data_IF_762543969676
#
_entry.id   IF_762543969676
#
_cell.length_a   1.000
_cell.length_b   1.000
_cell.length_c   1.000
_cell.angle_alpha   90.00
_cell.angle_beta   90.00
_cell.angle_gamma   90.00
#
_symmetry.space_group_name_H-M   'P 1'
#
loop_
_entity.id
_entity.type
_entity.pdbx_description
1 polymer ?
#
# COMPACT_ATOMS: atom_id res chain seq x y z
N UNK A 1 -55.71 -26.50 -30.73
CA UNK A 1 -55.88 -25.18 -30.77
C UNK A 1 -54.92 -24.19 -30.70
N UNK A 2 -54.00 -23.73 -31.62
CA UNK A 2 -54.11 -22.72 -31.95
C UNK A 2 -54.00 -21.34 -30.70
N UNK A 3 -53.58 -20.27 -30.76
CA UNK A 3 -52.42 -19.71 -31.55
C UNK A 3 -50.55 -19.37 -31.09
N UNK A 4 -50.15 -19.12 -32.26
CA UNK A 4 -49.07 -18.83 -31.91
C UNK A 4 -49.12 -17.17 -32.55
N UNK A 5 -47.99 -15.92 -32.35
CA UNK A 5 -47.70 -15.23 -32.34
C UNK A 5 -46.50 -14.61 -32.97
N UNK A 6 -45.98 -14.25 -33.87
CA UNK A 6 -44.74 -14.04 -34.30
C UNK A 6 -44.87 -12.29 -34.63
N UNK A 7 -43.71 -11.60 -33.43
CA UNK A 7 -43.57 -9.80 -34.48
C UNK A 7 -42.16 -10.27 -34.73
N UNK A 8 -41.95 -9.38 -36.26
CA UNK A 8 -41.02 -9.61 -36.85
C UNK A 8 -39.83 -8.06 -36.90
N UNK A 9 -39.06 -7.74 -36.40
CA UNK A 9 -38.11 -6.37 -37.10
C UNK A 9 -38.08 -4.98 -36.62
N UNK A 10 -37.04 -4.01 -37.14
CA UNK A 10 -36.18 -4.29 -38.19
C UNK A 10 -34.81 -4.05 -37.78
N UNK A 11 -33.65 -4.39 -38.38
CA UNK A 11 -32.26 -4.04 -38.11
C UNK A 11 -31.81 -2.83 -39.04
N UNK A 12 -30.91 -1.65 -38.36
CA UNK A 12 -30.73 -0.63 -39.11
C UNK A 12 -28.34 -0.82 -39.43
N UNK A 13 -28.55 -1.02 -40.31
CA UNK A 13 -26.99 -1.16 -40.55
C UNK A 13 -26.65 0.48 -40.54
N UNK A 14 -25.25 0.82 -39.97
CA UNK A 14 -24.41 1.54 -40.24
C UNK A 14 -23.10 1.30 -40.50
N UNK A 15 -22.87 1.21 -41.46
CA UNK A 15 -21.44 1.10 -42.26
C UNK A 15 -20.55 2.24 -41.98
N UNK A 16 -19.11 1.85 -42.42
CA UNK A 16 -17.94 2.59 -43.20
C UNK A 16 -17.39 3.85 -42.59
N UNK A 17 -16.36 4.15 -42.30
CA UNK A 17 -14.91 4.48 -42.53
C UNK A 17 -13.78 3.99 -42.24
N UNK A 18 -13.09 3.75 -43.81
CA UNK A 18 -11.48 3.64 -43.34
C UNK A 18 -11.26 4.56 -43.91
N UNK A 19 -10.16 5.01 -43.08
CA UNK A 19 -8.51 5.71 -43.20
C UNK A 19 -8.01 5.47 -41.71
N UNK A 20 -6.56 5.37 -42.31
CA UNK A 20 -5.75 5.42 -43.28
C UNK A 20 -4.41 4.86 -42.73
N UNK A 21 -3.89 3.89 -43.87
CA UNK A 21 -1.98 3.80 -43.70
C UNK A 21 -1.25 4.93 -42.91
N UNK A 22 -0.81 5.32 -42.20
CA UNK A 22 -0.01 5.82 -41.89
C UNK A 22 1.83 5.24 -41.67
N UNK A 23 2.65 4.78 -42.32
CA UNK A 23 3.57 5.30 -42.71
C UNK A 23 4.95 5.28 -41.93
N UNK A 24 5.80 4.73 -41.75
CA UNK A 24 7.28 5.16 -41.50
C UNK A 24 7.71 6.18 -41.15
N UNK A 25 7.60 6.70 -39.91
CA UNK A 25 8.77 8.02 -39.97
C UNK A 25 9.73 7.40 -38.81
N UNK A 26 10.40 6.89 -39.08
CA UNK A 26 12.09 6.95 -38.79
C UNK A 26 12.69 7.96 -38.14
N UNK A 27 11.35 8.71 -36.69
CA UNK A 27 11.93 9.75 -35.35
C UNK A 27 12.69 8.83 -34.75
N UNK A 28 14.36 8.71 -34.76
CA UNK A 28 15.25 8.60 -33.81
C UNK A 28 14.89 9.24 -32.96
N UNK A 29 14.51 9.16 -31.67
CA UNK A 29 14.32 9.61 -30.51
C UNK A 29 15.62 8.93 -29.72
N UNK A 30 16.39 9.78 -29.98
CA UNK A 30 17.35 9.81 -28.79
C UNK A 30 16.26 9.10 -27.50
N UNK A 31 17.20 8.52 -26.61
CA UNK A 31 17.04 7.94 -25.72
C UNK A 31 17.25 9.46 -24.90
N UNK A 32 15.66 9.84 -24.61
CA UNK A 32 15.84 11.36 -23.60
C UNK A 32 16.11 10.69 -22.09
N UNK A 33 17.58 10.58 -21.86
CA UNK A 33 18.36 10.71 -20.70
C UNK A 33 16.84 11.14 -19.40
N UNK A 34 16.08 11.05 -18.89
CA UNK A 34 15.34 11.35 -18.21
C UNK A 34 15.91 10.57 -16.51
N UNK A 35 16.91 11.35 -16.37
CA UNK A 35 17.01 10.73 -14.84
C UNK A 35 16.20 10.86 -13.86
N UNK A 36 15.50 10.52 -13.67
CA UNK A 36 14.18 9.94 -12.73
C UNK A 36 14.91 9.19 -11.62
N UNK A 37 16.05 9.57 -10.63
CA UNK A 37 16.18 9.41 -9.44
C UNK A 37 15.32 10.21 -8.23
N UNK A 38 13.64 10.13 -8.63
CA UNK A 38 12.96 9.89 -7.79
C UNK A 38 13.24 9.25 -6.47
N UNK A 39 14.14 9.03 -5.88
CA UNK A 39 14.72 8.10 -4.64
C UNK A 39 13.10 8.81 -3.81
N UNK A 40 12.63 7.80 -2.93
CA UNK A 40 11.40 8.22 -1.97
C UNK A 40 12.28 8.62 -0.52
N UNK A 41 11.81 9.53 0.34
CA UNK A 41 12.24 10.73 1.33
C UNK A 41 12.95 9.97 2.01
N UNK A 42 14.24 9.90 2.51
CA UNK A 42 14.65 9.41 4.04
C UNK A 42 13.45 9.56 5.66
N UNK A 43 13.21 8.77 5.44
CA UNK A 43 11.76 8.83 6.38
C UNK A 43 11.49 7.81 7.62
N UNK A 44 11.78 8.68 8.89
CA UNK A 44 10.98 7.90 10.16
C UNK A 44 9.82 7.25 10.20
N UNK A 45 9.77 6.02 9.66
CA UNK A 45 8.51 5.00 10.26
C UNK A 45 8.44 4.67 11.60
N UNK A 46 7.44 5.24 12.63
CA UNK A 46 7.09 4.85 13.81
C UNK A 46 6.09 4.05 14.01
N UNK A 47 5.98 2.58 14.73
CA UNK A 47 4.91 1.77 14.66
C UNK A 47 4.67 1.32 15.90
N UNK A 48 3.34 1.33 16.31
CA UNK A 48 2.78 1.40 18.02
C UNK A 48 1.73 0.05 17.47
N UNK A 49 2.11 -0.52 18.32
CA UNK A 49 0.99 -2.01 18.56
C UNK A 49 -0.03 -1.54 19.79
N UNK A 50 -1.30 -1.32 19.86
CA UNK A 50 -1.66 -0.97 20.78
C UNK A 50 -3.05 -2.09 21.34
N UNK A 51 -3.41 -1.95 22.73
CA UNK A 51 -4.75 -2.89 22.62
C UNK A 51 -5.39 -1.92 23.94
N UNK A 52 -6.58 -2.61 23.79
CA UNK A 52 -7.64 -1.41 24.41
C UNK A 52 -7.09 0.06 24.42
N UNK A 53 -6.89 0.74 23.24
CA UNK A 53 -6.10 2.21 23.15
C UNK A 53 -5.20 2.30 24.30
N UNK A 54 -4.38 1.34 25.05
CA UNK A 54 -3.24 2.11 24.96
C UNK A 54 -1.71 0.97 24.32
N UNK A 55 -0.71 2.12 24.22
CA UNK A 55 0.29 1.67 23.68
C UNK A 55 1.29 1.06 24.11
N UNK A 56 1.40 -0.67 23.65
CA UNK A 56 2.38 -1.46 24.64
C UNK A 56 3.21 -2.02 23.99
N UNK A 57 3.59 -1.52 22.93
CA UNK A 57 5.00 -1.37 21.54
C UNK A 57 5.65 -0.32 20.90
N UNK A 58 5.96 -0.02 20.60
CA UNK A 58 6.29 1.13 20.01
C UNK A 58 7.53 0.69 19.10
N UNK A 59 7.85 0.95 17.78
CA UNK A 59 9.50 0.75 17.36
C UNK A 59 9.18 1.44 16.03
N UNK A 60 10.55 2.13 15.66
CA UNK A 60 10.67 2.65 14.69
C UNK A 60 11.96 2.27 13.61
N UNK A 61 11.66 2.69 12.26
CA UNK A 61 12.69 2.27 11.03
C UNK A 61 12.58 3.45 10.32
N UNK A 62 14.01 3.86 10.02
CA UNK A 62 14.45 4.95 9.10
C UNK A 62 14.85 4.30 7.65
N UNK A 63 13.78 4.81 7.05
CA UNK A 63 13.86 4.31 5.28
C UNK A 63 13.93 5.00 4.34
N UNK A 64 14.33 5.05 2.89
CA UNK A 64 14.46 5.80 1.70
C UNK A 64 13.56 4.91 0.41
N UNK A 65 13.13 3.69 0.80
CA UNK A 65 12.43 2.82 0.17
C UNK A 65 11.76 1.76 0.82
N UNK A 66 12.37 0.03 -0.11
CA UNK A 66 12.06 -0.83 0.95
C UNK A 66 12.25 -0.78 2.45
N UNK A 67 11.34 -1.80 3.17
CA UNK A 67 12.24 -2.28 4.83
C UNK A 67 11.63 -3.39 4.80
N UNK A 68 11.82 -3.99 5.62
CA UNK A 68 11.46 -5.11 6.42
C UNK A 68 11.87 -5.18 7.99
N UNK A 69 11.25 -5.61 9.25
CA UNK A 69 11.54 -5.74 10.12
C UNK A 69 11.03 -6.89 11.18
N UNK A 70 11.43 -7.42 12.07
CA UNK A 70 10.70 -8.34 12.90
C UNK A 70 11.60 -8.18 14.01
N UNK A 71 10.33 -7.50 15.28
CA UNK A 71 10.54 -7.75 16.61
C UNK A 71 10.16 -9.35 17.47
N UNK A 72 10.85 -9.73 18.21
CA UNK A 72 10.49 -10.22 19.52
C UNK A 72 9.41 -9.40 20.23
N UNK A 73 8.53 -9.52 21.27
CA UNK A 73 7.61 -8.77 22.11
C UNK A 73 7.85 -10.00 23.44
N UNK A 74 8.43 -8.92 24.37
CA UNK A 74 8.75 -9.87 25.46
C UNK A 74 7.14 -10.17 25.99
N UNK A 75 6.40 -11.51 26.52
CA UNK A 75 5.15 -11.88 27.44
C UNK A 75 4.33 -10.34 28.22
N UNK A 76 3.90 -9.55 26.96
CA UNK A 76 2.90 -8.83 27.29
C UNK A 76 1.35 -9.44 26.73
N UNK A 77 1.25 -10.85 26.42
CA UNK A 77 0.08 -11.48 25.47
C UNK A 77 0.24 -11.16 24.40
N UNK A 78 0.56 -9.85 23.81
CA UNK A 78 0.14 -8.79 22.48
C UNK A 78 0.54 -9.51 21.18
N UNK A 79 1.40 -10.23 21.15
CA UNK A 79 1.62 -11.32 19.77
C UNK A 79 3.44 -11.66 20.53
N UNK A 80 3.60 -12.56 20.28
CA UNK A 80 5.23 -13.25 20.55
C UNK A 80 6.27 -12.73 19.35
N UNK A 81 6.04 -12.32 18.49
CA UNK A 81 6.80 -11.26 17.40
C UNK A 81 5.64 -10.45 16.32
N UNK A 82 6.21 -9.65 15.75
CA UNK A 82 5.32 -8.94 14.77
C UNK A 82 6.20 -8.64 13.62
N UNK A 83 5.98 -8.96 12.27
CA UNK A 83 6.97 -8.50 11.37
C UNK A 83 6.27 -7.79 10.37
N UNK A 84 7.15 -6.25 9.93
CA UNK A 84 6.27 -5.37 9.31
C UNK A 84 7.14 -5.37 8.06
N UNK A 85 6.90 -5.60 6.94
CA UNK A 85 7.48 -5.43 5.59
C UNK A 85 6.72 -4.17 4.69
N UNK A 86 7.41 -3.93 3.76
CA UNK A 86 6.82 -2.68 2.60
C UNK A 86 7.49 -1.76 1.98
N UNK A 87 7.14 -1.20 1.54
CA UNK A 87 8.17 0.41 0.61
C UNK A 87 6.84 1.71 0.92
N UNK A 88 8.18 2.37 1.04
CA UNK A 88 7.82 4.06 0.47
C UNK A 88 7.73 3.99 -0.68
N UNK A 89 6.36 4.34 -1.41
CA UNK A 89 6.28 5.00 -2.73
C UNK A 89 6.23 6.22 -3.09
N UNK A 90 7.37 6.65 -3.63
CA UNK A 90 7.88 8.06 -4.14
C UNK A 90 6.37 8.80 -4.54
N UNK A 91 6.32 9.46 -3.76
CA UNK A 91 4.68 10.44 -4.28
C UNK A 91 5.41 11.95 -4.95
N UNK A 92 4.67 11.96 -5.89
CA UNK A 92 5.23 12.98 -6.94
C UNK A 92 4.19 14.08 -6.12
N UNK A 93 4.83 14.98 -5.52
CA UNK A 93 4.39 16.52 -5.41
C UNK A 93 2.81 16.57 -4.07
N UNK A 94 3.10 15.61 -3.32
CA UNK A 94 1.77 16.18 -2.44
C UNK A 94 1.80 16.01 -0.95
N UNK A 95 3.59 16.43 -0.58
CA UNK A 95 3.66 16.68 0.74
C UNK A 95 3.59 15.22 1.83
N UNK A 96 2.67 14.39 1.05
CA UNK A 96 1.83 13.08 1.35
C UNK A 96 3.22 11.85 1.71
N UNK A 97 2.96 10.70 1.89
CA UNK A 97 3.84 9.46 2.28
C UNK A 97 3.12 8.62 1.31
N UNK A 98 3.33 7.50 0.62
CA UNK A 98 2.29 6.70 0.16
C UNK A 98 3.56 5.60 0.95
N UNK A 99 2.69 4.87 1.57
CA UNK A 99 3.41 3.39 2.61
C UNK A 99 2.41 1.94 1.97
N UNK A 100 2.76 1.55 1.37
CA UNK A 100 2.60 -0.10 1.44
C UNK A 100 3.17 -1.25 2.57
N UNK A 101 2.38 -1.76 3.07
CA UNK A 101 2.95 -2.37 4.37
C UNK A 101 1.82 -3.48 4.41
N UNK A 102 2.91 -4.50 4.63
CA UNK A 102 2.50 -5.59 5.25
C UNK A 102 2.84 -6.00 6.69
N UNK A 103 1.82 -6.14 7.65
CA UNK A 103 2.26 -6.67 8.67
C UNK A 103 1.74 -8.33 9.16
N UNK A 104 2.64 -9.04 9.75
CA UNK A 104 2.44 -10.15 10.23
C UNK A 104 2.51 -10.43 11.54
N UNK A 105 1.88 -10.86 12.36
CA UNK A 105 1.69 -11.21 13.59
C UNK A 105 1.15 -12.86 14.07
N UNK A 106 2.40 -12.76 14.94
CA UNK A 106 2.21 -14.23 15.60
C UNK A 106 1.31 -14.04 17.02
N UNK A 107 0.76 -15.12 17.51
CA UNK A 107 0.15 -15.29 18.84
C UNK A 107 0.03 -16.04 19.09
N UNK A 108 0.43 -16.33 20.80
CA UNK A 108 -0.12 -17.36 21.51
C UNK A 108 -0.25 -17.31 22.93
N UNK A 109 -1.74 -17.44 23.07
CA UNK A 109 -2.18 -17.27 23.90
C UNK A 109 -2.82 -18.89 24.77
N UNK A 110 -2.89 -19.16 26.02
CA UNK A 110 -3.02 -20.71 26.92
C UNK A 110 -3.34 -21.63 26.00
N UNK A 111 -4.88 -21.43 25.07
CA UNK A 111 -5.26 -22.60 24.83
C UNK A 111 -4.78 -22.32 22.80
N UNK A 112 -4.43 -21.16 22.52
CA UNK A 112 -4.14 -20.88 20.82
C UNK A 112 -3.34 -20.02 20.73
N UNK A 113 -2.85 -20.83 19.63
CA UNK A 113 -1.69 -19.89 19.15
C UNK A 113 -1.87 -19.94 17.02
N UNK A 114 -1.48 -18.84 16.75
CA UNK A 114 -2.09 -18.02 15.16
C UNK A 114 -1.57 -16.86 14.51
N UNK A 115 -1.55 -17.15 13.53
CA UNK A 115 -1.33 -16.06 12.87
C UNK A 115 -1.95 -14.88 12.19
N UNK A 116 -1.83 -13.68 12.44
CA UNK A 116 -2.03 -12.96 11.30
C UNK A 116 -1.53 -12.05 10.42
N UNK A 117 -2.31 -11.81 9.07
CA UNK A 117 -1.19 -11.13 8.63
C UNK A 117 -1.98 -10.02 7.70
N UNK A 118 -2.19 -8.78 7.53
CA UNK A 118 -2.75 -8.01 6.81
C UNK A 118 -1.53 -6.95 6.20
N UNK A 119 -2.05 -6.61 4.21
CA UNK A 119 -1.75 -5.87 4.07
C UNK A 119 -2.67 -4.29 3.65
N UNK A 120 -2.03 -3.56 3.93
CA UNK A 120 -2.58 -1.88 3.23
C UNK A 120 -1.81 -0.71 2.64
N UNK A 121 -2.16 -0.32 1.62
CA UNK A 121 -2.05 0.87 0.97
C UNK A 121 -2.39 2.37 1.89
N UNK A 122 -1.61 3.10 2.09
CA UNK A 122 -1.91 4.37 3.37
C UNK A 122 -1.13 5.51 2.75
N UNK A 123 -1.76 6.62 2.61
CA UNK A 123 -1.65 7.80 2.05
C UNK A 123 -1.23 8.73 3.77
N UNK A 124 -0.06 8.85 3.83
CA UNK A 124 0.68 9.86 5.82
C UNK A 124 0.60 10.56 5.23
N UNK A 125 -0.02 11.45 5.99
CA UNK A 125 0.72 12.86 6.68
C UNK A 125 1.79 12.79 7.17
N UNK A 126 2.58 13.44 6.97
CA UNK A 126 3.77 13.59 8.46
C UNK A 126 3.34 13.93 9.59
N UNK A 127 3.82 13.75 10.60
CA UNK A 127 3.50 13.65 12.14
C UNK A 127 2.03 13.54 12.49
N UNK A 128 1.32 12.78 11.95
CA UNK A 128 0.15 11.95 12.12
C UNK A 128 -0.08 10.47 12.00
N UNK A 129 -0.26 10.42 13.21
CA UNK A 129 -1.07 8.61 13.22
C UNK A 129 -1.69 8.34 12.08
N UNK A 130 -1.88 7.09 11.89
CA UNK A 130 -2.92 6.26 10.85
C UNK A 130 -2.76 4.58 11.17
N UNK A 131 -4.35 4.15 11.29
CA UNK A 131 -4.41 2.95 11.48
C UNK A 131 -4.15 2.12 10.52
N UNK A 132 -3.55 0.78 10.73
CA UNK A 132 -2.64 0.43 9.23
C UNK A 132 -3.56 -1.34 9.33
N UNK A 133 -3.63 -1.73 10.82
CA UNK A 133 -4.56 -3.47 10.82
C UNK A 133 -5.14 -3.13 12.18
N UNK A 134 -6.38 -4.42 12.68
CA UNK A 134 -6.75 -4.33 13.16
C UNK A 134 -7.00 -5.89 13.46
N UNK A 135 -7.09 -6.23 14.62
CA UNK A 135 -6.96 -7.85 14.81
C UNK A 135 -7.89 -7.98 16.63
N UNK A 136 -8.94 -8.08 16.45
CA UNK A 136 -9.71 -8.45 17.75
C UNK A 136 -9.36 -7.02 18.76
N UNK A 137 -9.17 -7.15 20.23
CA UNK A 137 -8.60 -5.41 20.60
C UNK A 137 -7.28 -5.04 20.03
N UNK A 138 -6.63 -5.23 19.12
CA UNK A 138 -4.90 -5.04 19.09
C UNK A 138 -5.11 -4.32 17.76
N UNK A 139 -4.73 -3.44 17.94
CA UNK A 139 -4.38 -2.03 16.73
C UNK A 139 -2.67 -1.72 16.55
N UNK A 140 -2.54 -1.97 15.04
CA UNK A 140 -1.46 -1.29 14.75
C UNK A 140 -1.42 -0.22 14.05
N UNK A 141 -0.87 0.57 14.35
CA UNK A 141 -0.81 2.17 13.93
C UNK A 141 0.64 2.46 13.31
N UNK A 142 0.80 3.58 12.16
CA UNK A 142 2.35 3.69 12.07
C UNK A 142 1.63 5.35 12.40
N UNK A 143 3.35 6.30 12.05
CA UNK A 143 3.24 7.57 11.91
C UNK A 143 4.64 7.68 10.96
N UNK A 144 4.65 8.75 9.99
CA UNK A 144 5.79 9.28 9.33
C UNK A 144 5.91 10.53 10.02
N UNK A 145 7.68 10.55 9.61
CA UNK A 145 8.55 12.04 9.51
C UNK A 145 9.65 11.86 8.63
N UNK A 146 9.77 12.93 7.87
CA UNK A 146 10.73 13.02 6.81
C UNK A 146 11.87 13.43 7.93
N UNK A 147 13.12 12.81 7.77
CA UNK A 147 14.81 12.78 8.42
C UNK A 147 14.85 13.86 8.19
N UNK A 148 15.22 15.17 9.00
CA UNK A 148 15.72 16.42 8.74
C UNK A 148 17.19 16.03 7.91
N UNK A 149 17.53 16.33 6.60
CA UNK A 149 19.06 16.16 6.55
C UNK A 149 19.51 17.20 7.03
N UNK A 150 20.19 17.34 8.25
CA UNK A 150 20.78 18.59 8.57
C UNK A 150 21.40 19.66 8.21
N UNK A 151 21.28 20.85 7.93
CA UNK A 151 22.30 21.91 6.59
C UNK A 151 23.22 22.37 7.62
#
# INVERSE_FOLDING_TARGET
MKKLFFITMPIMLITSALCSLAQDNNASLKPQNTDYTSSAPNTVLSFKLMRDNSAEHEFSITTSGSYNSRRMMEKNNMANWVEISGEIVPAKESGKIILRVTITAHYEEENNSGEFSANSVISLTPGKETEIARFANRLFIVSAKIADEGL
#
